data_IF_431200303694
#
_entry.id   IF_431200303694
#
_cell.length_a   1.000
_cell.length_b   1.000
_cell.length_c   1.000
_cell.angle_alpha   90.00
_cell.angle_beta   90.00
_cell.angle_gamma   90.00
#
_symmetry.space_group_name_H-M   'P 1'
#
loop_
_entity.id
_entity.type
_entity.pdbx_description
1 polymer ?
#
# COMPACT_ATOMS: atom_id res chain seq x y z
N UNK A 1 21.39 -27.13 11.48
CA UNK A 1 22.20 -27.12 9.72
C UNK A 1 23.49 -27.43 9.37
N UNK A 2 24.54 -28.36 10.24
CA UNK A 2 25.90 -28.91 10.24
C UNK A 2 25.91 -30.11 9.27
N UNK A 3 25.02 -30.88 8.72
CA UNK A 3 25.31 -32.35 7.98
C UNK A 3 24.09 -32.36 6.88
N UNK A 4 24.00 -31.71 5.76
CA UNK A 4 22.87 -31.40 4.72
C UNK A 4 24.38 -31.32 3.70
N UNK A 5 24.61 -32.26 3.02
CA UNK A 5 25.30 -32.36 1.40
C UNK A 5 24.83 -31.35 0.74
N UNK A 6 25.74 -29.83 0.77
CA UNK A 6 25.38 -29.07 -0.05
C UNK A 6 24.88 -29.25 -1.96
N UNK A 7 25.46 -30.10 -2.04
CA UNK A 7 25.55 -30.65 -3.66
C UNK A 7 23.89 -31.40 -3.62
N UNK A 8 23.51 -32.06 -3.31
CA UNK A 8 22.22 -33.16 -3.47
C UNK A 8 20.94 -32.64 -3.27
N UNK A 9 19.82 -32.40 -3.65
CA UNK A 9 18.63 -32.59 -2.47
C UNK A 9 18.07 -34.01 -2.62
N UNK A 10 18.16 -34.29 -1.33
CA UNK A 10 17.91 -35.55 -0.98
C UNK A 10 16.16 -35.54 -1.04
N UNK A 11 15.73 -34.84 -1.91
CA UNK A 11 14.32 -35.01 -2.49
C UNK A 11 14.07 -35.60 -3.93
N UNK A 12 13.28 -37.16 -4.17
CA UNK A 12 13.81 -38.14 -5.31
C UNK A 12 12.18 -36.66 -6.17
N UNK A 13 11.49 -35.96 -5.80
CA UNK A 13 10.46 -35.48 -6.62
C UNK A 13 11.06 -34.11 -7.36
N UNK A 14 10.75 -34.24 -8.85
CA UNK A 14 11.46 -33.94 -9.77
C UNK A 14 10.22 -32.35 -9.13
N UNK A 15 10.74 -30.99 -9.10
CA UNK A 15 9.88 -29.84 -9.09
C UNK A 15 9.74 -29.55 -10.79
N UNK A 16 8.40 -28.86 -10.78
CA UNK A 16 7.56 -28.43 -12.34
C UNK A 16 7.71 -27.01 -12.25
N UNK A 17 7.75 -26.35 -13.11
CA UNK A 17 7.31 -24.99 -12.67
C UNK A 17 5.71 -24.63 -12.70
N UNK A 18 4.71 -25.28 -12.60
CA UNK A 18 3.60 -25.30 -12.53
C UNK A 18 3.17 -25.76 -10.79
N UNK A 19 4.51 -26.34 -10.36
CA UNK A 19 3.89 -26.69 -8.88
C UNK A 19 3.87 -25.46 -8.26
N UNK A 20 3.12 -25.49 -7.05
CA UNK A 20 2.80 -24.45 -6.21
C UNK A 20 4.20 -24.34 -5.15
N UNK A 21 4.59 -23.29 -5.08
CA UNK A 21 5.61 -22.81 -4.33
C UNK A 21 5.00 -22.06 -2.86
N UNK A 22 4.49 -21.20 -3.53
CA UNK A 22 4.01 -20.49 -2.21
C UNK A 22 2.55 -19.94 -2.09
N UNK A 23 1.89 -19.64 -0.66
CA UNK A 23 0.58 -18.94 -0.58
C UNK A 23 1.24 -17.46 0.05
N UNK A 24 0.82 -16.29 -0.13
CA UNK A 24 1.44 -15.31 0.77
C UNK A 24 -0.56 -14.70 0.43
N UNK A 25 -0.65 -14.39 1.60
CA UNK A 25 -1.76 -13.09 2.32
C UNK A 25 -1.63 -12.29 2.12
N UNK A 26 -2.58 -11.84 0.78
CA UNK A 26 -2.46 -10.05 -0.02
C UNK A 26 -3.32 -9.24 1.40
N UNK A 27 -2.39 -8.02 1.42
CA UNK A 27 -3.05 -7.18 2.68
C UNK A 27 -4.12 -6.20 1.85
N UNK A 28 -5.03 -6.90 2.05
CA UNK A 28 -6.33 -6.70 1.67
C UNK A 28 -6.73 -5.61 2.53
N UNK A 29 -6.90 -3.49 1.80
CA UNK A 29 -7.56 -2.91 2.86
C UNK A 29 -8.62 -3.04 2.71
N UNK A 30 -9.64 -4.27 2.65
CA UNK A 30 -10.99 -4.45 2.18
C UNK A 30 -11.83 -5.92 2.62
N UNK A 31 -11.50 -6.36 4.11
CA UNK A 31 -11.64 -7.54 4.63
C UNK A 31 -10.79 -8.54 4.51
N UNK A 32 -11.41 -10.08 4.98
CA UNK A 32 -9.99 -11.29 5.42
C UNK A 32 -9.18 -10.88 4.17
N UNK A 33 -7.80 -11.22 4.79
CA UNK A 33 -6.61 -11.97 4.04
C UNK A 33 -7.20 -12.66 2.73
N UNK A 34 -6.88 -12.34 1.42
CA UNK A 34 -7.19 -13.13 0.35
C UNK A 34 -5.77 -13.77 0.26
N UNK A 35 -5.27 -15.31 0.20
CA UNK A 35 -4.41 -16.10 -0.15
C UNK A 35 -4.14 -16.44 -1.76
N UNK A 36 -3.06 -15.78 -2.25
CA UNK A 36 -2.18 -15.38 -3.60
C UNK A 36 -1.81 -16.83 -3.45
N UNK A 37 -1.93 -17.75 -4.54
CA UNK A 37 -1.49 -19.37 -5.26
C UNK A 37 -0.08 -18.69 -5.90
N UNK A 38 1.27 -19.35 -5.99
CA UNK A 38 2.21 -19.01 -6.38
C UNK A 38 3.42 -20.06 -6.50
N UNK A 39 2.99 -20.39 -8.03
CA UNK A 39 3.67 -21.68 -8.57
C UNK A 39 5.37 -21.03 -8.59
N UNK A 40 6.34 -22.04 -8.55
CA UNK A 40 7.75 -22.34 -8.81
C UNK A 40 7.97 -21.12 -9.86
N UNK A 41 7.22 -21.50 -11.08
CA UNK A 41 7.44 -20.52 -12.54
C UNK A 41 7.00 -19.46 -12.37
N UNK A 42 6.42 -18.85 -11.74
CA UNK A 42 5.91 -17.58 -11.33
C UNK A 42 6.98 -16.70 -10.47
N UNK A 43 7.72 -17.57 -9.27
CA UNK A 43 8.43 -16.62 -8.55
C UNK A 43 9.83 -16.61 -9.30
N UNK A 44 10.40 -17.89 -9.92
CA UNK A 44 11.53 -17.84 -10.61
C UNK A 44 11.59 -16.95 -12.36
N UNK A 45 10.21 -16.69 -12.67
CA UNK A 45 9.93 -15.37 -13.53
C UNK A 45 10.12 -14.16 -13.07
N UNK A 46 9.85 -13.83 -12.07
CA UNK A 46 9.85 -12.82 -10.99
C UNK A 46 11.48 -12.28 -11.39
N UNK A 47 12.02 -13.19 -10.35
CA UNK A 47 13.22 -12.91 -9.64
C UNK A 47 14.27 -13.01 -10.69
N UNK A 48 14.26 -13.85 -11.96
CA UNK A 48 14.54 -13.82 -13.12
C UNK A 48 14.95 -12.34 -13.90
N UNK A 49 13.20 -12.10 -14.23
CA UNK A 49 13.32 -10.78 -15.13
C UNK A 49 13.47 -9.35 -14.44
N UNK A 50 13.10 -9.40 -12.78
CA UNK A 50 13.71 -8.21 -11.92
C UNK A 50 15.56 -8.35 -11.90
N UNK A 51 15.94 -9.55 -11.72
CA UNK A 51 17.75 -9.76 -12.18
C UNK A 51 18.33 -9.42 -13.26
N UNK A 52 17.61 -9.75 -14.43
CA UNK A 52 17.99 -8.68 -15.46
C UNK A 52 18.19 -7.24 -15.35
N UNK A 53 16.73 -6.43 -15.03
CA UNK A 53 16.58 -5.12 -15.26
C UNK A 53 17.26 -4.70 -14.06
N UNK A 54 17.52 -4.85 -13.05
CA UNK A 54 18.66 -4.48 -12.33
C UNK A 54 20.34 -4.53 -12.34
N UNK A 55 20.30 -6.00 -13.19
CA UNK A 55 21.98 -6.09 -13.75
C UNK A 55 23.02 -5.89 -12.63
N UNK A 56 24.18 -5.82 -12.61
CA UNK A 56 25.50 -6.29 -11.95
C UNK A 56 24.88 -5.49 -10.96
N UNK A 57 24.23 -4.71 -10.41
CA UNK A 57 23.75 -3.98 -9.43
C UNK A 57 22.87 -4.87 -8.17
N UNK A 58 22.85 -6.22 -8.51
CA UNK A 58 22.48 -7.27 -7.40
C UNK A 58 23.37 -8.25 -8.11
N UNK A 59 24.38 -9.25 -7.62
CA UNK A 59 25.26 -10.21 -8.31
C UNK A 59 26.65 -10.27 -6.97
N UNK A 60 27.55 -11.46 -7.55
CA UNK A 60 28.75 -11.67 -6.37
C UNK A 60 29.44 -10.31 -6.06
N UNK A 61 29.30 -10.21 -4.98
CA UNK A 61 30.31 -9.14 -4.46
C UNK A 61 29.35 -8.39 -3.51
N UNK A 62 28.08 -7.80 -3.84
CA UNK A 62 26.43 -7.15 -3.61
C UNK A 62 26.46 -8.16 -2.59
N UNK A 63 25.65 -6.85 -1.35
CA UNK A 63 25.36 -7.27 0.13
C UNK A 63 24.06 -6.46 0.10
N UNK A 64 22.66 -7.83 -0.15
CA UNK A 64 21.98 -6.99 0.32
C UNK A 64 21.30 -6.91 1.58
N UNK A 65 20.39 -5.76 2.70
CA UNK A 65 19.84 -5.96 3.84
C UNK A 65 18.41 -6.77 3.18
N UNK A 66 17.81 -7.50 4.08
CA UNK A 66 16.49 -8.40 3.67
C UNK A 66 15.67 -7.62 5.38
N UNK A 67 15.76 -6.37 5.62
CA UNK A 67 14.77 -6.04 6.87
C UNK A 67 13.45 -6.02 6.53
N UNK A 68 12.57 -6.11 5.19
CA UNK A 68 11.18 -6.46 5.83
C UNK A 68 10.48 -7.64 5.95
N UNK A 69 9.55 -7.87 6.60
CA UNK A 69 9.02 -9.30 7.29
C UNK A 69 8.78 -10.43 6.27
N UNK A 70 9.25 -11.36 5.99
CA UNK A 70 9.69 -12.55 5.17
C UNK A 70 7.90 -13.42 4.76
N UNK A 71 7.25 -12.85 6.06
CA UNK A 71 5.87 -12.71 4.94
C UNK A 71 5.06 -11.75 4.23
N UNK A 72 5.86 -11.31 3.58
CA UNK A 72 5.52 -10.02 2.67
C UNK A 72 6.58 -10.07 1.88
N UNK A 73 6.11 -10.23 0.46
CA UNK A 73 6.70 -10.46 -1.22
C UNK A 73 8.15 -9.93 -1.60
N UNK A 74 7.83 -8.54 -1.02
CA UNK A 74 9.06 -7.78 -1.46
C UNK A 74 10.18 -8.27 -0.73
N UNK A 75 10.05 -8.90 1.07
CA UNK A 75 11.45 -9.01 1.50
C UNK A 75 11.61 -11.02 0.90
N UNK A 76 10.54 -11.65 0.80
CA UNK A 76 10.78 -12.77 0.43
C UNK A 76 11.15 -12.94 -1.62
N UNK A 77 11.29 -12.09 -1.95
CA UNK A 77 11.51 -11.64 -3.37
C UNK A 77 12.60 -10.85 -3.79
N UNK A 78 12.16 -9.59 -3.63
CA UNK A 78 13.30 -8.65 -3.71
C UNK A 78 14.50 -8.52 -3.06
N UNK A 79 14.84 -8.71 -1.22
CA UNK A 79 15.61 -8.46 -0.65
C UNK A 79 16.02 -10.56 -0.24
N UNK A 80 15.23 -11.08 -0.96
CA UNK A 80 15.44 -12.99 -0.54
C UNK A 80 15.74 -13.51 -1.71
N UNK A 81 15.09 -13.56 -2.59
CA UNK A 81 15.27 -14.98 -3.34
C UNK A 81 16.29 -14.30 -4.41
N UNK A 82 15.37 -12.83 -5.35
CA UNK A 82 16.31 -12.36 -6.38
C UNK A 82 17.98 -12.18 -6.20
N UNK A 83 18.78 -11.57 -4.86
CA UNK A 83 19.74 -11.63 -4.53
C UNK A 83 20.38 -13.05 -4.63
N UNK A 84 20.01 -14.08 -3.93
CA UNK A 84 20.86 -15.34 -4.28
C UNK A 84 20.62 -16.15 -5.21
N UNK A 85 19.76 -15.67 -6.09
CA UNK A 85 19.55 -16.13 -7.59
C UNK A 85 20.42 -15.60 -8.15
N UNK A 86 21.35 -14.67 -7.79
CA UNK A 86 22.01 -13.56 -8.54
C UNK A 86 23.39 -13.72 -7.98
N UNK A 87 23.57 -14.56 -7.08
CA UNK A 87 24.96 -14.90 -6.06
C UNK A 87 25.26 -13.78 -5.19
N UNK A 88 24.22 -12.80 -4.51
CA UNK A 88 24.44 -11.81 -3.69
C UNK A 88 24.52 -12.11 -2.68
N UNK A 89 25.23 -11.67 -1.36
CA UNK A 89 24.96 -11.80 -0.02
C UNK A 89 23.67 -10.98 0.27
N UNK A 90 23.14 -11.90 1.35
CA UNK A 90 21.71 -11.40 1.86
C UNK A 90 21.88 -11.67 3.71
N UNK A 91 22.11 -10.46 4.31
CA UNK A 91 22.21 -9.82 5.54
C UNK A 91 20.44 -9.79 5.85
N UNK A 92 20.12 -11.29 6.40
CA UNK A 92 19.14 -11.23 7.04
C UNK A 92 18.81 -10.37 8.23
N UNK A 93 17.27 -10.01 8.52
CA UNK A 93 17.48 -8.58 9.80
C UNK A 93 16.58 -9.93 10.79
N UNK A 94 16.17 -9.18 12.11
CA UNK A 94 15.57 -9.68 12.76
C UNK A 94 13.80 -10.36 12.24
N UNK A 95 12.97 -11.42 12.98
CA UNK A 95 11.73 -11.87 12.62
C UNK A 95 10.95 -10.94 12.43
N UNK A 96 11.00 -9.56 13.36
CA UNK A 96 10.14 -8.39 13.48
C UNK A 96 10.72 -7.48 12.15
N UNK A 97 11.54 -7.71 11.45
CA UNK A 97 12.48 -7.11 10.54
C UNK A 97 12.79 -5.55 10.94
N UNK A 98 12.69 -4.35 10.11
CA UNK A 98 12.66 -3.40 10.69
C UNK A 98 12.19 -2.45 11.85
N UNK A 99 10.86 -3.14 12.46
CA UNK A 99 10.43 -2.79 13.86
C UNK A 99 11.31 -4.19 14.59
N UNK A 100 11.85 -4.68 14.54
CA UNK A 100 12.80 -5.21 15.48
C UNK A 100 13.18 -3.81 16.80
N UNK A 101 13.31 -4.27 17.85
CA UNK A 101 14.23 -3.01 18.70
C UNK A 101 15.39 -3.02 18.55
N UNK A 102 15.47 -1.51 17.78
CA UNK A 102 17.15 -1.20 17.71
C UNK A 102 17.48 -1.63 16.16
N UNK A 103 16.99 -1.65 15.04
CA UNK A 103 17.05 -1.81 13.87
C UNK A 103 17.31 -0.44 13.08
N UNK A 104 15.97 0.11 13.18
CA UNK A 104 15.95 1.63 12.64
C UNK A 104 16.87 2.33 13.09
N UNK A 105 16.78 2.38 14.33
CA UNK A 105 17.95 3.43 15.42
C UNK A 105 19.40 3.10 14.77
N UNK A 106 19.53 1.68 14.25
CA UNK A 106 21.03 1.12 14.49
C UNK A 106 21.49 0.82 12.69
N UNK A 107 20.22 1.78 11.63
CA UNK A 107 20.23 1.36 10.43
C UNK A 107 21.82 1.79 9.64
N UNK A 108 22.20 2.50 10.05
CA UNK A 108 23.56 2.96 9.60
C UNK A 108 24.96 2.26 9.96
N UNK A 109 24.37 2.16 11.20
CA UNK A 109 25.97 0.97 11.92
C UNK A 109 25.80 -0.65 11.43
N UNK A 110 24.53 -1.13 10.85
CA UNK A 110 24.22 -1.97 9.76
C UNK A 110 24.82 -1.84 8.62
N UNK A 111 24.38 -1.08 8.41
CA UNK A 111 25.10 -0.65 6.35
C UNK A 111 26.25 -0.75 6.58
N UNK A 112 27.10 0.19 7.70
CA UNK A 112 28.57 0.15 7.48
C UNK A 112 29.28 -1.54 8.06
N UNK A 113 29.15 -2.12 8.95
CA UNK A 113 29.26 -3.14 9.25
C UNK A 113 29.15 -4.13 8.56
N UNK A 114 28.02 -4.22 7.44
CA UNK A 114 27.80 -5.69 6.16
C UNK A 114 28.04 -5.00 5.22
N UNK A 115 29.05 -3.31 4.97
CA UNK A 115 28.70 -3.49 3.94
C UNK A 115 27.85 -3.35 2.95
N UNK A 116 26.62 -2.77 3.30
CA UNK A 116 25.15 -3.02 2.40
C UNK A 116 25.28 -1.89 1.25
N UNK A 117 25.07 -3.00 -0.19
CA UNK A 117 24.70 -2.28 -1.56
C UNK A 117 23.70 -1.65 -1.38
N UNK A 118 22.52 -2.53 -1.26
CA UNK A 118 21.13 -2.04 -1.38
C UNK A 118 20.40 -2.77 -0.09
N UNK A 119 18.75 -1.84 0.23
CA UNK A 119 17.97 -2.15 0.62
C UNK A 119 16.81 -1.70 0.40
N UNK A 120 16.06 -2.64 0.55
CA UNK A 120 14.77 -2.09 0.32
C UNK A 120 13.29 -1.89 1.89
N UNK A 121 12.55 -0.77 1.68
CA UNK A 121 11.63 -0.28 2.20
C UNK A 121 10.80 0.27 1.59
N UNK A 122 9.75 0.51 3.31
CA UNK A 122 8.01 1.62 2.24
C UNK A 122 8.56 2.95 3.05
N UNK A 123 7.78 3.89 2.18
CA UNK A 123 7.87 5.71 2.33
C UNK A 123 8.37 5.59 3.81
N UNK A 124 7.49 5.16 5.12
CA UNK A 124 7.89 5.53 6.47
C UNK A 124 9.05 5.06 7.03
N UNK A 125 10.18 3.88 6.39
CA UNK A 125 10.85 3.71 6.72
C UNK A 125 11.70 4.82 6.35
N UNK A 126 11.93 5.02 5.06
CA UNK A 126 12.87 6.29 4.74
C UNK A 126 12.05 7.79 5.39
N UNK A 127 10.83 7.87 5.92
CA UNK A 127 10.60 8.84 6.57
C UNK A 127 11.17 9.21 8.31
N UNK A 128 11.58 7.84 8.69
CA UNK A 128 11.96 7.60 9.86
C UNK A 128 13.51 7.56 9.57
N UNK A 129 14.26 7.03 9.08
CA UNK A 129 15.83 7.41 8.84
C UNK A 129 16.57 8.75 8.05
N UNK A 130 14.84 9.91 8.19
CA UNK A 130 15.36 11.28 8.12
C UNK A 130 16.05 11.67 9.77
N UNK A 131 15.42 10.88 10.48
CA UNK A 131 15.57 11.35 12.14
C UNK A 131 16.95 10.72 12.49
N UNK A 132 17.34 9.82 12.05
CA UNK A 132 18.28 9.15 12.52
C UNK A 132 19.87 9.25 11.74
N UNK A 133 20.91 10.20 12.68
CA UNK A 133 21.91 10.82 11.92
C UNK A 133 22.86 9.52 11.58
N UNK A 134 23.55 9.67 9.94
CA UNK A 134 24.17 9.00 9.03
C UNK A 134 26.24 9.32 9.21
N UNK A 135 25.83 10.83 10.20
CA UNK A 135 27.34 11.11 10.11
C UNK A 135 28.16 10.61 11.27
N UNK A 136 29.21 10.07 11.21
CA UNK A 136 30.06 9.65 11.91
C UNK A 136 30.48 7.68 11.53
N UNK A 137 29.48 7.66 9.83
CA UNK A 137 29.17 6.11 9.41
C UNK A 137 29.82 5.95 8.39
N UNK A 138 30.58 5.11 8.04
CA UNK A 138 31.09 5.10 6.13
C UNK A 138 29.82 4.30 6.16
N UNK A 139 29.34 4.73 4.80
CA UNK A 139 27.73 4.57 4.09
C UNK A 139 28.40 4.28 2.58
N UNK A 140 29.74 4.80 2.54
CA UNK A 140 29.99 4.23 1.02
C UNK A 140 29.37 3.17 -0.05
N UNK A 141 29.39 2.11 0.70
CA UNK A 141 29.01 0.99 0.10
C UNK A 141 27.46 1.02 -0.40
N UNK A 142 26.59 1.68 0.13
CA UNK A 142 25.12 1.72 -0.31
C UNK A 142 24.80 2.59 -1.64
N UNK A 143 24.90 2.18 -2.52
CA UNK A 143 23.99 2.32 -3.95
C UNK A 143 23.16 3.03 -4.27
N UNK A 144 22.00 2.12 -3.56
CA UNK A 144 20.24 2.82 -3.72
C UNK A 144 19.77 2.50 -2.30
N UNK A 145 18.42 2.65 -2.12
CA UNK A 145 17.33 2.29 -1.79
C UNK A 145 16.05 1.99 -2.30
N UNK A 146 15.84 0.59 -2.32
CA UNK A 146 13.88 0.24 -3.03
C UNK A 146 13.09 1.18 -2.45
N UNK A 147 12.43 1.47 -2.72
CA UNK A 147 11.01 2.14 -2.27
C UNK A 147 10.13 1.59 -3.12
N UNK A 148 9.16 1.03 -2.03
CA UNK A 148 7.65 0.17 -2.90
C UNK A 148 6.49 -0.05 -1.73
N UNK A 149 5.50 -0.70 -2.67
CA UNK A 149 4.26 -0.86 -1.54
C UNK A 149 3.14 0.31 -1.18
N UNK A 150 3.85 1.77 -1.34
CA UNK A 150 2.87 2.72 -1.42
C UNK A 150 3.88 3.88 -2.22
N UNK A 151 2.49 4.83 -2.68
CA UNK A 151 4.03 6.06 -2.91
C UNK A 151 4.21 6.49 -2.20
N UNK A 152 5.94 7.24 -2.76
CA UNK A 152 6.91 7.44 -2.07
C UNK A 152 6.59 9.29 -2.21
N UNK A 153 6.25 9.34 -0.82
CA UNK A 153 5.99 11.21 -0.91
C UNK A 153 7.49 11.94 -1.51
N UNK A 154 6.79 13.07 -2.17
CA UNK A 154 8.46 13.71 -3.17
C UNK A 154 8.96 14.55 -2.32
N UNK A 155 8.52 14.96 -0.66
CA UNK A 155 9.29 15.74 0.28
C UNK A 155 10.56 15.04 0.95
N UNK A 156 9.71 13.92 1.46
CA UNK A 156 10.61 12.69 1.82
C UNK A 156 11.92 12.00 1.27
N UNK A 157 11.39 11.92 -0.56
CA UNK A 157 12.33 11.34 -1.09
C UNK A 157 13.24 12.59 -1.78
N UNK A 158 13.36 13.81 -1.54
CA UNK A 158 14.26 14.46 -2.07
C UNK A 158 15.06 15.02 -0.91
N UNK A 159 14.49 14.98 0.95
CA UNK A 159 15.06 15.08 1.71
C UNK A 159 16.19 13.82 2.23
N UNK A 160 15.84 13.03 1.96
CA UNK A 160 16.14 11.44 1.89
C UNK A 160 17.70 11.78 1.07
N UNK A 161 17.33 11.78 -0.42
CA UNK A 161 18.71 12.12 -1.29
C UNK A 161 19.40 13.17 -0.71
N UNK A 162 19.13 13.89 -0.26
CA UNK A 162 19.88 15.58 0.31
C UNK A 162 20.78 14.98 1.28
N UNK A 163 20.19 14.27 2.26
CA UNK A 163 20.62 14.34 3.48
C UNK A 163 21.90 12.80 3.51
N UNK A 164 21.64 12.10 2.73
CA UNK A 164 22.41 10.70 2.53
C UNK A 164 23.26 10.57 1.51
N UNK A 165 23.25 11.40 -0.02
CA UNK A 165 23.73 11.08 -0.97
C UNK A 165 23.08 9.90 -1.52
N UNK A 166 22.67 8.95 -0.86
CA UNK A 166 21.62 7.84 -1.54
C UNK A 166 20.40 8.29 -2.73
N UNK A 167 20.66 7.23 -3.78
CA UNK A 167 19.51 7.42 -4.66
C UNK A 167 18.29 6.45 -4.10
N UNK A 168 17.02 6.93 -4.13
CA UNK A 168 15.88 6.07 -3.86
C UNK A 168 15.25 5.32 -5.60
N UNK A 169 15.14 4.17 -5.73
CA UNK A 169 14.62 3.64 -6.92
C UNK A 169 12.90 3.55 -6.25
N UNK A 170 11.88 4.29 -6.82
CA UNK A 170 10.42 3.84 -6.83
C UNK A 170 10.02 2.88 -7.37
N UNK A 171 9.19 1.63 -7.01
CA UNK A 171 9.40 0.83 -7.82
C UNK A 171 7.40 -0.07 -7.55
N UNK A 172 7.16 -0.81 -7.99
CA UNK A 172 5.67 -1.01 -7.62
C UNK A 172 5.33 -2.60 -7.88
N UNK A 173 4.67 -3.24 -7.32
CA UNK A 173 4.63 -4.93 -7.48
C UNK A 173 3.39 -5.14 -6.66
N UNK A 174 2.89 -6.24 -6.63
CA UNK A 174 1.71 -6.97 -5.97
C UNK A 174 1.52 -8.42 -5.78
N UNK A 175 1.16 -8.80 -4.67
CA UNK A 175 1.26 -10.22 -4.52
C UNK A 175 1.09 -11.23 -5.79
N UNK A 176 0.01 -10.55 -6.46
CA UNK A 176 -0.78 -11.24 -7.99
C UNK A 176 0.24 -11.36 -8.99
N UNK A 177 1.48 -10.63 -8.82
CA UNK A 177 2.35 -10.15 -9.67
C UNK A 177 3.46 -11.03 -9.05
N UNK A 178 2.95 -11.74 -8.28
CA UNK A 178 4.68 -12.54 -7.53
C UNK A 178 5.41 -10.95 -6.68
N UNK A 179 6.15 -10.44 -7.08
CA UNK A 179 6.39 -8.83 -6.52
C UNK A 179 6.74 -7.86 -7.56
N UNK A 180 7.61 -7.55 -8.57
CA UNK A 180 8.25 -6.57 -9.08
C UNK A 180 7.19 -6.89 -10.32
N UNK A 181 6.82 -5.58 -10.54
CA UNK A 181 5.72 -5.01 -11.99
C UNK A 181 6.50 -3.82 -12.46
N UNK A 182 7.28 -3.00 -12.08
CA UNK A 182 8.02 -2.24 -12.15
C UNK A 182 8.78 -1.18 -11.23
N UNK A 183 9.86 -0.78 -11.40
CA UNK A 183 10.63 0.25 -11.27
C UNK A 183 11.68 1.07 -11.70
N UNK A 184 11.95 2.18 -10.85
CA UNK A 184 13.22 2.86 -11.42
C UNK A 184 14.19 2.08 -11.77
N UNK A 185 14.91 2.31 -13.12
CA UNK A 185 16.24 1.96 -13.30
C UNK A 185 17.37 2.06 -12.09
N UNK A 186 18.05 1.26 -12.10
CA UNK A 186 19.63 1.83 -11.40
C UNK A 186 20.43 2.37 -12.03
N UNK A 187 20.90 2.14 -13.20
CA UNK A 187 21.70 2.69 -14.17
C UNK A 187 20.27 3.08 -15.23
N UNK A 188 20.11 4.79 -15.70
CA UNK A 188 19.67 5.61 -16.73
C UNK A 188 18.91 6.61 -15.58
N UNK A 189 17.94 7.22 -16.68
CA UNK A 189 16.73 7.99 -15.57
C UNK A 189 15.67 7.43 -14.78
N UNK A 190 15.79 8.39 -13.81
CA UNK A 190 15.19 8.16 -12.85
C UNK A 190 13.93 8.95 -12.48
N UNK A 191 12.29 8.96 -12.87
CA UNK A 191 11.72 9.98 -13.08
C UNK A 191 10.96 9.76 -11.78
N UNK A 192 11.28 10.76 -11.32
CA UNK A 192 10.62 11.42 -9.28
C UNK A 192 8.96 11.15 -9.55
N UNK A 193 8.18 10.57 -8.99
CA UNK A 193 6.91 10.19 -8.69
C UNK A 193 6.48 8.99 -9.41
N UNK A 194 7.28 8.31 -10.28
CA UNK A 194 7.12 7.14 -11.64
C UNK A 194 7.40 6.13 -10.71
N UNK A 195 6.53 5.03 -10.90
CA UNK A 195 6.71 3.84 -10.34
C UNK A 195 7.86 3.00 -11.43
N UNK A 196 8.45 3.81 -12.70
CA UNK A 196 9.73 3.13 -13.30
C UNK A 196 8.81 2.21 -14.49
N UNK A 197 10.10 1.28 -14.96
CA UNK A 197 9.75 0.75 -16.23
C UNK A 197 9.29 -0.64 -16.02
N UNK A 198 8.26 -0.86 -16.43
CA UNK A 198 7.77 -2.47 -16.06
C UNK A 198 9.51 -3.51 -16.45
N UNK A 199 9.13 -4.40 -16.11
CA UNK A 199 9.95 -5.69 -15.93
C UNK A 199 10.47 -6.36 -16.74
N UNK A 200 11.33 -6.91 -17.71
CA UNK A 200 11.16 -7.78 -19.12
C UNK A 200 10.05 -8.90 -18.87
N UNK A 201 9.89 -9.36 -19.77
CA UNK A 201 8.62 -10.67 -19.92
C UNK A 201 7.44 -10.20 -19.14
N UNK A 202 7.28 -9.16 -18.64
CA UNK A 202 5.74 -8.99 -18.02
C UNK A 202 5.45 -7.88 -19.41
N UNK A 203 3.92 -7.85 -19.50
CA UNK A 203 3.39 -6.58 -20.37
C UNK A 203 2.42 -6.27 -19.29
N UNK A 204 2.68 -4.74 -19.16
CA UNK A 204 1.42 -3.72 -18.64
C UNK A 204 1.08 -3.01 -18.89
N UNK A 205 0.18 -2.46 -19.02
CA UNK A 205 -0.58 -1.47 -19.55
C UNK A 205 -1.45 -0.45 -18.45
N UNK A 206 -2.26 1.11 -19.15
CA UNK A 206 -3.38 1.35 -18.77
C UNK A 206 -4.17 0.76 -19.77
N UNK A 207 -5.72 1.15 -19.33
CA UNK A 207 -6.80 0.37 -20.16
C UNK A 207 -8.00 1.10 -19.96
N UNK A 208 -8.67 1.16 -20.26
CA UNK A 208 -10.73 2.13 -20.24
C UNK A 208 -11.24 0.78 -20.41
N UNK A 209 -11.96 0.82 -19.07
CA UNK A 209 -12.66 -0.35 -18.86
C UNK A 209 -14.13 0.27 -18.78
N UNK A 210 -15.22 -0.03 -19.05
CA UNK A 210 -16.74 0.09 -19.20
C UNK A 210 -17.46 -0.20 -17.81
N UNK A 211 -18.19 0.36 -16.91
CA UNK A 211 -18.37 0.77 -15.59
C UNK A 211 -19.25 -1.08 -15.28
N UNK A 212 -19.38 -2.04 -16.06
CA UNK A 212 -19.20 -3.26 -16.44
C UNK A 212 -17.76 -3.86 -15.93
N UNK A 213 -16.24 -3.40 -15.58
CA UNK A 213 -15.40 -3.91 -15.91
C UNK A 213 -14.77 -4.41 -16.90
N UNK A 214 -15.23 -4.43 -18.52
CA UNK A 214 -14.69 -5.13 -19.41
C UNK A 214 -14.06 -4.09 -20.29
N UNK A 215 -13.19 -4.19 -20.91
CA UNK A 215 -12.30 -3.88 -21.46
C UNK A 215 -12.75 -3.15 -22.64
N UNK A 216 -12.66 -1.90 -22.67
CA UNK A 216 -13.15 -0.80 -24.03
C UNK A 216 -11.96 -0.71 -25.17
N UNK A 217 -10.68 -0.16 -24.36
CA UNK A 217 -9.35 0.09 -25.66
C UNK A 217 -8.16 0.37 -24.46
N UNK A 218 -6.73 0.45 -25.29
CA UNK A 218 -5.70 1.04 -24.35
C UNK A 218 -5.51 2.20 -24.28
N UNK A 219 -5.24 2.62 -23.56
CA UNK A 219 -5.23 4.43 -23.09
C UNK A 219 -4.17 4.66 -23.93
N UNK A 220 -4.03 5.78 -24.33
CA UNK A 220 -3.16 7.01 -25.06
C UNK A 220 -1.44 7.46 -24.11
N UNK A 221 -0.89 7.26 -25.01
CA UNK A 221 -0.02 8.15 -23.91
C UNK A 221 -0.43 9.18 -22.71
N UNK A 222 0.29 9.08 -21.49
CA UNK A 222 -0.53 10.10 -20.27
C UNK A 222 -1.89 10.14 -20.13
N UNK A 223 -2.75 9.27 -20.52
CA UNK A 223 -4.09 9.08 -20.13
C UNK A 223 -3.81 7.67 -19.46
N UNK A 224 -5.07 8.64 -18.23
CA UNK A 224 -5.32 7.37 -17.19
C UNK A 224 -6.12 6.71 -17.72
N UNK A 225 -6.21 5.24 -16.75
CA UNK A 225 -6.54 3.92 -17.07
C UNK A 225 -6.49 2.93 -16.02
N UNK A 226 -7.06 2.09 -15.89
CA UNK A 226 -6.61 0.75 -14.82
C UNK A 226 -5.70 0.38 -15.54
N UNK A 227 -4.56 -0.10 -14.85
CA UNK A 227 -3.30 -1.06 -14.91
C UNK A 227 -3.62 -2.07 -14.65
N UNK A 228 -3.47 -3.00 -16.13
CA UNK A 228 -3.51 -4.25 -15.86
C UNK A 228 -1.78 -4.67 -16.46
N UNK A 229 -1.61 -5.94 -16.00
CA UNK A 229 -0.46 -7.23 -15.67
C UNK A 229 0.02 -8.33 -16.34
N UNK A 230 0.38 -8.98 -17.36
CA UNK A 230 0.24 -10.11 -18.34
C UNK A 230 1.70 -10.76 -18.39
N UNK A 231 2.18 -11.77 -17.83
CA UNK A 231 3.14 -12.51 -18.08
C UNK A 231 3.40 -13.67 -17.09
N UNK A 232 4.87 -14.26 -17.14
CA UNK A 232 4.55 -15.52 -16.85
C UNK A 232 5.34 -15.31 -14.45
N UNK A 233 5.09 -14.07 -14.36
CA UNK A 233 5.14 -13.83 -13.39
C UNK A 233 4.21 -13.54 -12.48
N UNK A 234 2.75 -13.58 -13.63
CA UNK A 234 1.26 -13.73 -12.16
C UNK A 234 1.04 -14.38 -12.08
N UNK A 235 0.34 -14.73 -10.94
CA UNK A 235 -0.13 -15.68 -10.03
C UNK A 235 -1.13 -16.53 -10.57
N UNK A 236 -1.75 -17.44 -10.27
CA UNK A 236 -2.35 -18.39 -10.75
C UNK A 236 -3.92 -17.91 -10.22
N UNK A 237 -4.23 -17.28 -9.26
CA UNK A 237 -5.44 -16.97 -8.54
C UNK A 237 -5.08 -17.22 -7.09
N UNK A 238 -6.12 -16.51 -6.73
CA UNK A 238 -6.19 -16.68 -5.21
C UNK A 238 -7.02 -18.19 -4.48
N UNK A 239 -7.10 -19.23 -3.71
CA UNK A 239 -6.76 -20.50 -2.95
C UNK A 239 -8.36 -20.74 -2.85
N UNK A 240 -9.44 -19.30 -2.60
CA UNK A 240 -10.57 -19.61 -2.88
C UNK A 240 -11.13 -19.07 -3.70
N UNK A 241 -12.12 -19.90 -4.49
CA UNK A 241 -12.18 -20.11 -5.71
C UNK A 241 -14.09 -18.60 -6.27
N UNK A 242 -14.03 -18.46 -5.19
CA UNK A 242 -15.18 -17.01 -4.88
C UNK A 242 -14.14 -15.60 -5.05
N UNK A 243 -13.20 -15.74 -4.70
CA UNK A 243 -12.31 -14.32 -4.56
C UNK A 243 -11.53 -14.29 -6.30
N UNK A 244 -11.80 -15.29 -7.31
CA UNK A 244 -11.44 -15.27 -8.53
C UNK A 244 -12.21 -14.55 -9.29
N UNK A 245 -13.58 -14.20 -9.20
CA UNK A 245 -14.27 -13.25 -9.82
C UNK A 245 -13.92 -11.83 -10.67
N UNK A 246 -13.55 -11.62 -11.56
CA UNK A 246 -13.41 -10.17 -12.50
C UNK A 246 -12.25 -10.07 -12.03
N UNK A 247 -10.91 -11.46 -11.68
CA UNK A 247 -9.65 -10.95 -11.99
C UNK A 247 -8.86 -10.74 -13.12
N UNK A 248 -9.80 -11.23 -13.98
CA UNK A 248 -9.32 -11.23 -15.21
C UNK A 248 -10.12 -10.26 -16.33
N UNK A 249 -9.14 -9.54 -17.47
CA UNK A 249 -9.90 -8.88 -18.31
C UNK A 249 -9.22 -10.01 -20.03
N UNK A 250 -10.10 -9.85 -21.16
CA UNK A 250 -9.68 -9.89 -22.17
C UNK A 250 -9.59 -8.93 -23.17
N UNK A 251 -8.43 -8.74 -23.61
CA UNK A 251 -8.13 -7.89 -24.15
C UNK A 251 -8.20 -7.97 -26.33
N UNK A 252 -8.62 -9.36 -26.23
CA UNK A 252 -8.67 -9.57 -27.59
C UNK A 252 -7.59 -10.41 -28.04
N UNK A 253 -6.36 -9.76 -27.48
CA UNK A 253 -4.90 -10.76 -27.72
C UNK A 253 -4.49 -11.69 -27.06
N UNK A 254 -5.46 -12.71 -26.86
CA UNK A 254 -5.14 -14.16 -26.60
C UNK A 254 -4.57 -14.51 -24.80
N UNK A 255 -3.99 -13.49 -23.89
CA UNK A 255 -2.95 -13.11 -22.81
C UNK A 255 -4.31 -13.16 -22.13
N UNK A 256 -4.18 -13.60 -20.95
CA UNK A 256 -4.53 -13.23 -19.72
C UNK A 256 -4.13 -12.39 -18.52
N UNK A 257 -4.62 -11.11 -19.43
CA UNK A 257 -4.48 -9.76 -18.59
C UNK A 257 -5.02 -9.42 -16.77
N UNK A 258 -4.27 -9.45 -16.22
CA UNK A 258 -5.22 -9.29 -14.28
C UNK A 258 -5.21 -8.12 -14.14
N UNK A 259 -5.91 -7.79 -13.85
CA UNK A 259 -6.83 -6.58 -13.31
C UNK A 259 -6.12 -6.36 -11.76
N UNK A 260 -5.29 -5.45 -12.03
CA UNK A 260 -4.77 -4.77 -10.40
C UNK A 260 -5.92 -4.24 -9.56
N UNK A 261 -6.67 -3.47 -10.13
CA UNK A 261 -7.27 -2.48 -9.45
C UNK A 261 -6.95 -1.06 -8.78
N UNK A 262 -5.38 -0.94 -9.53
CA UNK A 262 -5.08 0.61 -9.11
C UNK A 262 -5.26 1.10 -10.60
N UNK A 263 -5.32 2.21 -10.78
CA UNK A 263 -5.16 3.41 -11.68
C UNK A 263 -3.26 3.89 -12.01
N UNK A 264 -3.28 4.47 -13.24
CA UNK A 264 -2.12 4.99 -13.98
C UNK A 264 -2.16 5.05 -15.07
N UNK A 265 -1.04 5.51 -15.45
CA UNK A 265 -0.87 5.95 -16.96
C UNK A 265 0.59 5.66 -17.10
N UNK A 266 0.58 5.58 -18.67
CA UNK A 266 1.93 5.33 -19.28
C UNK A 266 2.47 6.39 -19.91
N UNK A 267 3.55 6.92 -19.54
CA UNK A 267 4.39 8.28 -20.64
C UNK A 267 4.75 7.44 -21.83
N UNK A 268 5.31 8.43 -22.96
CA UNK A 268 5.70 8.15 -24.47
C UNK A 268 7.01 7.37 -24.17
N UNK A 269 7.97 7.51 -23.36
CA UNK A 269 9.36 7.26 -22.87
C UNK A 269 8.40 5.61 -22.14
N UNK A 270 7.67 4.93 -21.91
CA UNK A 270 7.25 3.90 -20.86
C UNK A 270 7.23 3.68 -19.52
N UNK A 271 7.95 4.73 -18.69
CA UNK A 271 7.31 5.07 -17.94
C UNK A 271 6.03 5.17 -17.21
N UNK A 272 5.56 4.17 -15.88
CA UNK A 272 4.34 4.33 -15.68
C UNK A 272 4.38 5.10 -14.23
N UNK A 273 3.04 5.50 -13.78
CA UNK A 273 3.17 6.88 -12.88
C UNK A 273 1.43 5.88 -12.38
N UNK A 274 1.35 5.85 -10.85
CA UNK A 274 -0.12 5.54 -10.03
C UNK A 274 -0.79 6.49 -10.13
N UNK A 275 -2.02 7.20 -10.62
CA UNK A 275 -2.72 7.92 -9.86
C UNK A 275 -4.21 7.52 -9.07
N UNK A 276 -3.62 6.51 -8.23
CA UNK A 276 -4.75 6.36 -7.23
C UNK A 276 -5.31 4.42 -7.02
N UNK A 277 -5.92 4.37 -6.02
CA UNK A 277 -6.73 2.95 -6.28
C UNK A 277 -8.06 3.57 -6.21
N UNK A 278 -8.68 2.34 -7.36
CA UNK A 278 -9.87 2.65 -7.56
C UNK A 278 -11.19 2.29 -6.70
N UNK A 279 -10.95 1.64 -5.78
CA UNK A 279 -11.40 1.63 -4.04
C UNK A 279 -11.00 2.79 -2.89
N UNK A 280 -10.03 3.30 -3.20
CA UNK A 280 -9.85 4.21 -1.88
C UNK A 280 -9.54 5.49 -2.79
N UNK A 281 -10.20 5.85 -3.72
CA UNK A 281 -10.56 7.43 -4.10
C UNK A 281 -11.75 8.26 -3.01
N UNK A 282 -11.83 9.06 -2.62
CA UNK A 282 -13.09 9.71 -1.80
C UNK A 282 -13.60 10.39 -3.33
N UNK A 283 -14.76 9.56 -3.11
CA UNK A 283 -16.21 10.27 -4.07
C UNK A 283 -17.26 11.58 -3.76
N UNK A 284 -16.85 12.35 -3.96
CA UNK A 284 -17.61 13.84 -3.44
C UNK A 284 -18.35 14.09 -4.23
N UNK A 285 -19.81 13.93 -4.07
CA UNK A 285 -20.20 14.66 -4.99
C UNK A 285 -20.35 14.20 -6.83
N UNK A 286 -19.63 13.53 -6.64
CA UNK A 286 -18.96 12.75 -8.31
C UNK A 286 -17.75 12.92 -8.55
N UNK A 287 -17.07 13.76 -8.11
CA UNK A 287 -15.37 13.98 -7.81
C UNK A 287 -14.62 12.91 -7.91
N UNK A 288 -13.77 12.51 -8.02
CA UNK A 288 -12.61 10.99 -7.64
C UNK A 288 -11.91 12.10 -7.36
N UNK A 289 -10.85 11.90 -5.96
CA UNK A 289 -10.57 12.20 -5.82
C UNK A 289 -9.22 11.64 -4.96
N UNK A 290 -8.04 11.76 -5.58
CA UNK A 290 -7.09 10.58 -4.98
C UNK A 290 -6.47 11.14 -3.79
N UNK A 291 -6.65 10.26 -2.79
CA UNK A 291 -6.06 10.47 -1.42
C UNK A 291 -4.68 11.44 -1.46
N UNK A 292 -3.84 11.10 -2.12
CA UNK A 292 -2.41 11.36 -2.56
C UNK A 292 -2.56 12.91 -2.91
N UNK A 293 -3.39 13.67 -3.69
CA UNK A 293 -3.87 15.06 -3.75
C UNK A 293 -4.02 15.61 -2.72
N UNK A 294 -4.30 15.08 -1.48
CA UNK A 294 -4.28 15.49 -0.49
C UNK A 294 -2.91 15.44 0.99
N UNK A 295 -2.60 13.97 0.56
CA UNK A 295 -1.18 13.52 1.56
C UNK A 295 0.00 14.33 1.19
N UNK A 296 0.30 14.44 -0.41
CA UNK A 296 1.31 15.27 -1.10
C UNK A 296 1.62 16.44 0.15
N UNK A 297 0.87 17.19 -0.23
CA UNK A 297 1.30 18.68 0.40
C UNK A 297 1.21 18.57 2.14
N UNK A 298 0.67 17.56 2.56
CA UNK A 298 0.75 17.66 4.06
C UNK A 298 1.88 16.75 4.42
N UNK A 299 2.30 16.48 3.62
CA UNK A 299 4.14 15.78 3.40
C UNK A 299 5.37 17.30 3.13
N UNK A 300 4.49 17.93 3.03
CA UNK A 300 5.44 19.39 2.29
C UNK A 300 5.93 20.10 3.47
N UNK A 301 4.82 19.93 4.85
CA UNK A 301 4.90 20.76 6.12
C UNK A 301 5.94 20.01 6.49
N UNK A 302 6.27 21.48 7.43
CA UNK A 302 7.73 21.03 7.98
C UNK A 302 7.68 20.07 9.24
N UNK A 303 6.43 20.23 10.18
CA UNK A 303 6.25 19.65 11.42
C UNK A 303 5.33 18.16 11.13
N UNK A 304 4.83 17.80 9.60
CA UNK A 304 4.77 16.69 9.35
C UNK A 304 5.19 15.47 9.43
N UNK A 305 5.08 14.03 9.89
CA UNK A 305 6.02 13.01 9.90
C UNK A 305 5.16 12.17 8.62
N UNK A 306 3.92 11.98 9.04
CA UNK A 306 3.19 10.96 7.85
C UNK A 306 1.97 12.16 8.55
N UNK A 307 1.09 11.40 6.95
CA UNK A 307 -0.18 11.86 6.78
C UNK A 307 -0.81 10.68 5.79
N UNK A 308 -2.20 10.78 6.22
CA UNK A 308 -3.30 9.81 5.61
C UNK A 308 -4.79 10.67 5.62
N UNK A 309 -4.63 10.56 4.05
CA UNK A 309 -6.42 10.87 3.73
C UNK A 309 -7.48 9.89 3.25
N UNK A 310 -8.96 10.23 3.76
CA UNK A 310 -9.42 9.14 3.43
C UNK A 310 -10.75 10.10 2.94
N UNK A 311 -11.93 9.05 2.81
CA UNK A 311 -13.12 9.43 2.63
C UNK A 311 -14.06 8.99 3.77
N UNK A 312 -14.60 10.83 4.89
CA UNK A 312 -15.74 10.38 5.52
C UNK A 312 -16.92 10.22 5.07
N UNK A 313 -17.47 9.44 5.57
CA UNK A 313 -19.47 9.12 4.92
C UNK A 313 -20.13 10.80 5.20
N UNK A 314 -20.51 10.79 4.24
CA UNK A 314 -21.80 12.21 4.00
C UNK A 314 -22.77 12.05 3.38
N UNK A 315 -23.91 12.42 4.24
CA UNK A 315 -25.35 12.10 3.65
C UNK A 315 -26.07 12.46 2.07
N UNK A 316 -25.12 13.78 1.60
CA UNK A 316 -25.39 14.45 0.59
C UNK A 316 -24.11 14.79 -0.42
N UNK A 317 -22.64 14.65 -0.24
CA UNK A 317 -21.88 14.22 -1.02
C UNK A 317 -20.92 13.35 -1.30
N UNK A 318 -21.67 11.61 -0.36
CA UNK A 318 -21.72 10.84 -0.42
C UNK A 318 -19.93 10.61 0.31
N UNK A 319 -19.16 11.46 0.20
CA UNK A 319 -17.89 11.14 1.09
C UNK A 319 -17.24 12.70 0.98
N UNK A 320 -16.56 13.10 2.39
CA UNK A 320 -15.82 14.35 2.44
C UNK A 320 -14.42 13.70 2.31
N UNK A 321 -13.51 14.62 1.87
CA UNK A 321 -12.34 14.60 2.33
C UNK A 321 -11.69 14.73 4.09
N UNK A 322 -11.11 14.05 4.80
CA UNK A 322 -10.66 13.69 5.80
C UNK A 322 -9.00 13.58 5.77
N UNK A 323 -8.00 14.39 6.88
CA UNK A 323 -7.18 14.01 6.64
C UNK A 323 -6.63 14.08 8.13
N UNK A 324 -5.68 12.64 8.14
CA UNK A 324 -5.10 12.14 9.62
C UNK A 324 -3.18 12.79 9.61
N UNK A 325 -2.95 13.36 10.40
CA UNK A 325 -1.81 13.58 10.41
C UNK A 325 -0.61 13.27 11.89
N UNK A 326 0.21 12.74 11.43
CA UNK A 326 1.22 12.45 12.60
C UNK A 326 2.14 13.61 12.82
N UNK A 327 2.54 14.52 13.97
CA UNK A 327 3.57 15.18 13.64
C UNK A 327 4.78 14.51 14.20
N UNK A 328 6.23 15.22 13.64
CA UNK A 328 7.76 14.53 14.11
C UNK A 328 7.66 15.28 15.77
N UNK A 329 8.63 14.36 16.00
CA UNK A 329 8.43 14.68 17.77
C UNK A 329 8.94 15.84 17.64
N UNK A 330 8.63 16.34 19.07
CA UNK A 330 8.84 17.85 19.64
C UNK A 330 8.73 18.89 18.56
N UNK A 331 7.95 18.45 17.44
CA UNK A 331 7.40 19.81 16.28
C UNK A 331 5.76 19.91 16.92
N UNK A 332 5.54 21.23 16.90
CA UNK A 332 3.85 21.70 16.94
C UNK A 332 3.27 22.00 15.71
N UNK A 333 2.14 22.06 15.78
CA UNK A 333 1.16 22.81 14.50
C UNK A 333 0.08 21.67 15.63
N UNK A 334 -1.09 23.39 15.11
CA UNK A 334 -2.51 22.79 15.01
C UNK A 334 -2.96 22.13 14.10
N UNK A 335 -4.10 21.69 14.23
CA UNK A 335 -5.27 21.52 13.19
C UNK A 335 -5.34 22.48 12.46
N UNK A 336 -5.86 23.85 13.01
CA UNK A 336 -5.97 25.09 12.27
C UNK A 336 -5.12 25.45 11.02
N UNK A 337 -3.61 25.82 11.49
CA UNK A 337 -2.90 25.74 10.89
C UNK A 337 -2.39 24.77 9.86
N UNK A 338 -2.48 23.59 10.09
CA UNK A 338 -2.32 22.84 8.75
C UNK A 338 -3.74 22.65 7.89
N UNK A 339 -4.74 23.21 8.75
CA UNK A 339 -5.95 23.34 7.27
C UNK A 339 -5.70 24.52 6.86
N UNK A 340 -5.09 25.69 6.91
CA UNK A 340 -4.72 26.62 6.35
C UNK A 340 -4.04 26.80 5.50
N UNK A 341 -2.71 26.23 5.78
CA UNK A 341 -1.23 25.48 4.98
C UNK A 341 -2.28 25.01 3.55
N UNK A 342 -3.36 23.75 3.59
CA UNK A 342 -3.91 22.89 2.96
C UNK A 342 -4.78 23.58 1.55
N UNK A 343 -5.23 24.58 2.43
CA UNK A 343 -5.82 25.79 1.13
C UNK A 343 -5.38 26.68 0.95
N UNK A 344 -3.72 26.38 0.83
CA UNK A 344 -2.88 27.44 -0.17
C UNK A 344 -1.98 26.78 -1.00
N UNK A 345 -2.12 25.07 -0.70
CA UNK A 345 -1.06 23.77 -1.75
C UNK A 345 -2.25 23.41 -2.07
N UNK A 346 -3.55 23.19 -1.81
CA UNK A 346 -4.35 22.41 -2.69
C UNK A 346 -5.28 23.40 -3.92
N UNK A 347 -5.37 23.60 -4.84
CA UNK A 347 -6.21 23.80 -5.99
C UNK A 347 -7.16 23.41 -6.42
N UNK A 348 -7.70 22.65 -6.20
CA UNK A 348 -8.44 21.68 -6.37
C UNK A 348 -9.82 21.90 -4.89
N UNK A 349 -10.78 22.32 -5.19
CA UNK A 349 -11.95 22.72 -3.66
C UNK A 349 -12.46 21.35 -3.34
N UNK A 350 -12.62 20.56 -4.15
CA UNK A 350 -13.42 19.40 -3.72
C UNK A 350 -12.46 18.52 -3.06
N UNK A 351 -10.95 18.50 -3.49
CA UNK A 351 -10.01 18.12 -2.97
C UNK A 351 -9.51 18.34 -1.30
N UNK A 352 -10.00 19.42 -0.63
CA UNK A 352 -9.90 20.29 -0.02
C UNK A 352 -10.73 19.27 1.68
N UNK A 353 -9.41 19.00 2.27
CA UNK A 353 -10.10 18.53 3.69
C UNK A 353 -11.17 18.90 4.62
N UNK A 354 -12.13 18.51 4.77
CA UNK A 354 -13.24 18.96 5.60
C UNK A 354 -12.87 19.09 7.30
N UNK A 355 -12.18 18.61 7.53
CA UNK A 355 -10.81 18.00 8.88
C UNK A 355 -9.91 17.64 8.23
N UNK A 356 -8.64 18.42 9.38
CA UNK A 356 -7.24 18.04 9.59
C UNK A 356 -7.30 17.49 10.82
N UNK A 357 -6.89 16.54 11.24
CA UNK A 357 -6.86 16.01 12.52
C UNK A 357 -5.44 15.30 13.16
N UNK A 358 -5.13 15.40 14.19
CA UNK A 358 -3.86 15.66 14.88
C UNK A 358 -3.69 13.93 15.42
N UNK A 359 -2.81 13.28 15.47
CA UNK A 359 -3.13 12.17 16.51
C UNK A 359 -1.84 11.38 16.56
N UNK A 360 -1.51 10.86 17.70
CA UNK A 360 -0.43 10.82 18.45
C UNK A 360 0.56 9.48 17.48
N UNK A 361 -0.36 8.58 16.66
CA UNK A 361 0.12 7.53 15.60
C UNK A 361 -0.79 7.36 14.45
N UNK A 362 -0.54 7.42 13.90
CA UNK A 362 -1.34 6.03 12.26
C UNK A 362 -0.95 5.24 12.69
N UNK A 363 -2.25 4.36 12.21
CA UNK A 363 -2.30 3.04 12.72
C UNK A 363 -1.52 2.43 11.16
N UNK A 364 -0.79 1.25 11.62
CA UNK A 364 0.23 1.06 10.23
C UNK A 364 -0.23 -0.45 10.05
N UNK A 365 0.20 -1.42 9.32
CA UNK A 365 0.34 -2.52 9.30
C UNK A 365 1.80 -3.44 9.54
N UNK A 366 1.44 -4.57 9.29
CA UNK A 366 2.82 -5.33 9.79
C UNK A 366 4.64 -5.13 8.98
N UNK A 367 3.86 -4.42 8.13
CA UNK A 367 4.84 -3.82 6.88
C UNK A 367 5.28 -2.66 7.11
N UNK A 368 4.51 -1.91 8.18
CA UNK A 368 4.82 -0.65 8.08
C UNK A 368 4.26 0.30 7.17
N UNK A 369 2.98 0.17 6.29
CA UNK A 369 2.35 0.90 5.82
C UNK A 369 1.41 1.43 6.54
N UNK A 370 1.08 2.89 5.73
CA UNK A 370 -0.87 2.92 6.36
C UNK A 370 -1.50 2.10 6.65
N UNK A 371 -2.09 2.13 7.80
CA UNK A 371 -3.63 0.94 7.84
C UNK A 371 -4.76 1.99 7.76
N UNK A 372 -5.26 2.40 6.11
CA UNK A 372 -6.52 3.69 6.29
C UNK A 372 -7.73 2.64 6.20
N UNK A 373 -7.97 1.50 6.53
CA UNK A 373 -9.21 0.98 7.15
C UNK A 373 -9.87 1.36 8.35
N UNK A 374 -9.02 1.40 9.25
CA UNK A 374 -8.47 1.87 10.45
C UNK A 374 -9.49 3.51 11.06
N UNK A 375 -8.89 4.21 10.16
CA UNK A 375 -9.15 5.51 10.17
C UNK A 375 -10.54 5.77 9.20
N UNK A 376 -10.83 4.58 8.44
CA UNK A 376 -11.91 5.18 7.61
C UNK A 376 -13.40 4.37 8.62
N UNK A 377 -12.89 3.00 9.40
CA UNK A 377 -14.02 3.09 10.66
C UNK A 377 -14.00 3.54 11.66
N UNK A 378 -12.78 4.29 11.76
CA UNK A 378 -13.16 6.09 13.16
C UNK A 378 -13.78 6.51 12.53
N UNK A 379 -13.85 7.13 11.31
CA UNK A 379 -14.49 8.55 10.73
C UNK A 379 -16.07 7.92 10.49
N UNK A 380 -16.57 6.74 10.10
CA UNK A 380 -17.76 6.10 9.75
C UNK A 380 -18.78 6.13 11.30
N UNK A 381 -17.94 5.81 12.21
CA UNK A 381 -18.47 5.88 13.58
C UNK A 381 -18.58 7.13 14.04
N UNK A 382 -17.95 7.94 13.95
CA UNK A 382 -17.93 9.53 14.16
C UNK A 382 -19.20 10.00 13.28
N UNK A 383 -18.91 9.89 11.95
CA UNK A 383 -19.96 11.01 11.13
C UNK A 383 -21.80 9.90 11.69
N UNK A 384 -21.66 8.41 11.66
CA UNK A 384 -23.26 8.23 12.02
C UNK A 384 -23.36 8.71 13.60
N UNK A 385 -22.79 8.31 14.32
CA UNK A 385 -22.96 9.06 15.92
C UNK A 385 -23.53 10.37 15.37
N UNK A 386 -22.86 11.34 14.64
CA UNK A 386 -23.10 12.69 14.69
C UNK A 386 -24.61 12.81 14.00
N UNK A 387 -24.69 11.69 12.85
CA UNK A 387 -25.89 11.55 12.24
C UNK A 387 -27.06 11.61 13.34
N UNK A 388 -27.03 10.51 13.91
CA UNK A 388 -27.93 9.64 14.85
C UNK A 388 -28.40 11.19 15.74
N UNK A 389 -27.50 11.49 16.47
CA UNK A 389 -27.85 12.40 17.39
C UNK A 389 -28.54 13.57 17.13
N UNK A 390 -28.20 14.01 16.30
CA UNK A 390 -28.68 15.30 14.99
C UNK A 390 -30.42 14.66 14.66
N UNK A 391 -30.34 13.43 14.33
CA UNK A 391 -31.71 12.70 14.08
C UNK A 391 -32.72 12.22 14.61
N UNK A 392 -32.36 12.19 15.93
CA UNK A 392 -33.57 12.12 17.24
C UNK A 392 -33.12 10.63 17.78
N UNK A 393 -32.32 9.96 17.20
CA UNK A 393 -31.61 8.58 17.86
C UNK A 393 -30.19 8.98 18.78
N UNK A 394 -30.55 10.16 20.30
CA UNK A 394 -28.91 9.88 20.61
C UNK A 394 -28.33 8.98 21.27
N UNK A 395 -26.91 8.73 21.56
CA UNK A 395 -26.58 7.42 22.44
C UNK A 395 -26.55 6.40 22.21
N UNK A 396 -26.88 5.82 20.42
CA UNK A 396 -26.49 5.15 19.80
C UNK A 396 -25.28 4.49 19.94
N UNK A 397 -25.04 2.88 20.03
CA UNK A 397 -23.40 2.32 20.19
C UNK A 397 -23.44 1.94 18.70
N UNK A 398 -22.27 2.25 18.11
CA UNK A 398 -21.96 1.98 17.09
C UNK A 398 -21.10 1.15 16.47
N UNK A 399 -20.86 0.04 16.14
CA UNK A 399 -20.00 -1.28 15.48
C UNK A 399 -19.38 -0.88 14.09
N UNK A 400 -18.52 -0.54 13.36
CA UNK A 400 -18.55 -0.62 11.87
C UNK A 400 -17.52 -1.83 11.78
N UNK A 401 -17.71 -2.78 11.03
CA UNK A 401 -16.73 -4.25 10.26
C UNK A 401 -16.80 -3.80 8.96
N UNK A 402 -16.19 -4.46 8.50
CA UNK A 402 -15.78 -4.79 7.13
C UNK A 402 -16.02 -6.33 6.65
N UNK A 403 -16.84 -6.34 5.32
CA UNK A 403 -16.83 -7.48 5.31
C UNK A 403 -16.07 -8.08 4.43
N UNK A 404 -16.55 -9.46 3.54
CA UNK A 404 -15.86 -10.13 3.09
C UNK A 404 -15.29 -9.75 1.73
N UNK A 405 -15.81 -8.70 0.99
CA UNK A 405 -16.07 -7.73 -0.31
C UNK A 405 -15.47 -6.61 -0.18
N UNK A 406 -15.23 -6.14 0.95
CA UNK A 406 -14.77 -4.70 1.76
C UNK A 406 -16.17 -3.39 1.78
N UNK A 407 -17.05 -3.94 1.33
CA UNK A 407 -17.79 -3.28 1.92
C UNK A 407 -18.24 -3.09 3.27
N UNK A 408 -18.48 -1.82 3.55
CA UNK A 408 -18.66 -1.20 5.05
C UNK A 408 -20.24 -2.09 5.64
N UNK A 409 -19.98 -2.81 6.82
CA UNK A 409 -21.28 -2.90 7.47
C UNK A 409 -21.31 -2.09 8.90
N UNK A 410 -22.44 -1.58 9.12
CA UNK A 410 -22.96 -1.11 10.82
C UNK A 410 -23.67 -1.94 11.48
N UNK A 411 -23.62 -1.91 12.56
CA UNK A 411 -24.45 -2.24 13.35
C UNK A 411 -24.56 -1.52 14.63
N UNK A 412 -26.01 -1.15 14.85
CA UNK A 412 -26.28 0.17 16.02
C UNK A 412 -27.30 -0.30 16.81
N UNK A 413 -26.52 -0.46 17.94
CA UNK A 413 -27.51 -0.89 19.17
C UNK A 413 -28.19 0.69 19.64
N UNK A 414 -29.77 0.39 20.15
CA UNK A 414 -30.02 1.80 20.58
C UNK A 414 -30.58 1.34 22.21
N UNK A 415 -30.59 2.89 23.17
CA UNK A 415 -30.76 2.53 23.81
C UNK A 415 -31.98 2.10 24.16
N UNK A 416 -33.10 2.21 23.48
CA UNK A 416 -34.50 2.28 23.50
C UNK A 416 -35.52 2.10 22.18
N UNK A 417 -36.31 0.88 22.20
CA UNK A 417 -37.07 0.44 20.56
C UNK A 417 -37.65 2.03 20.21
N UNK A 418 -38.15 2.76 20.50
CA UNK A 418 -38.69 4.34 20.01
C UNK A 418 -37.75 5.33 19.09
N UNK A 419 -36.71 4.63 19.39
CA UNK A 419 -35.74 5.86 18.68
C UNK A 419 -35.49 4.99 17.27
N UNK A 420 -35.88 3.42 16.99
CA UNK A 420 -35.15 2.61 15.63
C UNK A 420 -36.00 3.46 14.67
N UNK A 421 -37.27 4.05 14.68
CA UNK A 421 -38.02 4.87 12.93
C UNK A 421 -36.65 6.24 13.14
N UNK A 422 -36.32 6.78 14.01
CA UNK A 422 -35.18 7.70 13.32
C UNK A 422 -34.14 7.40 13.16
N UNK A 423 -33.27 6.51 13.80
CA UNK A 423 -31.66 5.60 13.35
C UNK A 423 -32.60 5.20 11.89
N UNK A 424 -33.46 4.94 11.60
CA UNK A 424 -33.73 4.33 10.71
C UNK A 424 -33.47 5.16 8.98
N UNK A 425 -34.19 5.99 9.60
CA UNK A 425 -34.44 7.36 8.76
C UNK A 425 -32.83 7.80 8.16
N UNK A 426 -32.49 8.15 9.37
CA UNK A 426 -30.73 8.91 9.28
C UNK A 426 -29.61 7.43 8.59
N UNK A 427 -29.83 6.05 9.09
CA UNK A 427 -28.70 5.59 8.40
C UNK A 427 -29.21 5.11 7.06
N UNK A 428 -30.41 5.04 6.38
CA UNK A 428 -30.62 4.88 5.44
C UNK A 428 -30.54 6.14 3.83
N UNK A 429 -29.55 6.97 4.70
CA UNK A 429 -28.99 7.89 3.72
C UNK A 429 -27.97 7.49 3.60
N UNK A 430 -27.12 6.83 4.14
CA UNK A 430 -25.53 6.01 3.77
C UNK A 430 -25.79 4.76 2.99
N UNK A 431 -24.86 4.49 2.35
CA UNK A 431 -24.72 3.59 0.86
C UNK A 431 -23.66 2.55 2.14
N UNK A 432 -24.03 2.31 3.44
CA UNK A 432 -23.89 0.55 3.83
C UNK A 432 -25.29 0.28 4.01
N UNK A 433 -24.32 -1.14 4.45
CA UNK A 433 -25.61 -2.13 4.62
C UNK A 433 -25.88 -2.11 6.60
N UNK A 434 -26.72 -1.58 7.02
CA UNK A 434 -26.68 -1.85 8.27
C UNK A 434 -28.00 -2.99 9.23
N UNK A 435 -27.50 -2.84 10.45
CA UNK A 435 -28.39 -3.87 11.12
C UNK A 435 -28.99 -2.45 12.70
N UNK A 436 -29.73 -2.75 13.31
CA UNK A 436 -30.42 -2.10 14.36
C UNK A 436 -30.41 -3.28 15.24
N UNK A 437 -30.05 -3.04 16.63
CA UNK A 437 -30.39 -3.49 17.79
C UNK A 437 -30.95 -2.93 18.64
N UNK A 438 -31.75 -3.51 19.83
CA UNK A 438 -32.50 -2.52 21.18
C UNK A 438 -31.40 -3.12 22.27
N UNK A 439 -30.52 -2.36 23.15
CA UNK A 439 -29.47 -2.76 24.55
C UNK A 439 -30.87 -3.57 24.98
N UNK A 440 -30.57 -4.77 25.94
CA UNK A 440 -30.86 -5.39 26.76
C UNK A 440 -31.11 -4.82 28.18
N UNK A 441 -32.52 -4.16 28.79
CA UNK A 441 -32.26 -3.71 29.55
C UNK A 441 -31.45 -4.64 31.03
N UNK A 442 -31.38 -3.99 31.55
CA UNK A 442 -30.44 -4.84 32.83
C UNK A 442 -31.82 -5.04 34.06
N UNK A 443 -31.66 -5.87 34.04
CA UNK A 443 -32.49 -6.93 34.43
C UNK A 443 -32.46 -6.18 36.17
N UNK A 444 -33.65 -5.58 36.40
CA UNK A 444 -33.62 -5.08 37.69
C UNK A 444 -33.75 -6.06 38.71
N UNK A 445 -32.46 -6.46 39.53
CA UNK A 445 -32.82 -7.93 40.72
C UNK A 445 -33.57 -7.03 41.55
N UNK A 446 -35.08 -7.48 41.91
CA UNK A 446 -35.80 -7.42 42.94
C UNK A 446 -35.25 -7.91 44.18
#
# INVERSE_FOLDING_TARGET
MARESGTVLDNVRRIQPGDMSSFFCTGGTTGLPKIAMRSHGNEVANAWSAGRFFGDSIGPGKTTFCGLPLFHVNAAMVTGLLPFSRGAHVVLGTPQGYRGDGVVKRFWEIVEHHHINFFSGVPTLYASLLDIPADGHVIDSLEYGLCGAAPMPVGVFRAFQEKTGIRILEGYGLTEGTCVSSVNPPTGERRLGSIGLRIPFQAMKAVIVDDAGRYLRDCAANEEGLLVISGPNVFTGYLRADQNNALWLDLGDGKRWFNTGDLGRCDVDGYFWLTGRKKELIIRGGHNIDPAAIEEPLHRHPAVQLAAAIGRPDAHAGELPVAYVQLKPGMGATEHDLTAFMQQEIAERAALPKHVRIVEAIPLTGVGKIFKPELKRRETRDALRAALAQGGAPGASIDVTTDQSGGMSVSVELSEPGLEPAARVVLGRFPFAFSISIAAQPTRSS
#
